data_IF_954880400727
#
_entry.id   IF_954880400727
#
_cell.length_a   1.000
_cell.length_b   1.000
_cell.length_c   1.000
_cell.angle_alpha   90.00
_cell.angle_beta   90.00
_cell.angle_gamma   90.00
#
_symmetry.space_group_name_H-M   'P 1'
#
loop_
_entity.id
_entity.type
_entity.pdbx_description
1 polymer ?
#
# COMPACT_ATOMS: atom_id res chain seq x y z
N UNK A 1 -46.43 -38.12 32.44
CA UNK A 1 -46.48 -37.30 33.76
C UNK A 1 -45.68 -36.07 33.80
N UNK A 2 -46.83 -35.01 32.97
CA UNK A 2 -47.00 -33.97 33.81
C UNK A 2 -46.30 -33.62 35.29
N UNK A 3 -46.39 -31.93 34.86
CA UNK A 3 -47.32 -30.77 35.07
C UNK A 3 -46.16 -29.57 35.13
N UNK A 4 -46.15 -28.49 35.01
CA UNK A 4 -48.00 -27.53 35.18
C UNK A 4 -46.76 -26.03 35.04
N UNK A 5 -46.66 -25.34 34.60
CA UNK A 5 -46.85 -23.78 35.10
C UNK A 5 -47.64 -23.37 36.06
N UNK A 6 -47.73 -22.52 37.33
CA UNK A 6 -48.27 -20.72 36.70
C UNK A 6 -47.68 -19.87 36.99
N UNK A 7 -47.50 -18.68 35.91
CA UNK A 7 -48.44 -17.82 36.51
C UNK A 7 -49.47 -16.54 37.37
N UNK A 8 -48.52 -15.84 36.81
CA UNK A 8 -49.58 -14.20 37.46
C UNK A 8 -48.73 -12.89 38.54
N UNK A 9 -48.79 -11.93 37.82
CA UNK A 9 -49.62 -11.00 38.32
C UNK A 9 -49.68 -10.38 39.71
N UNK A 10 -48.80 -9.34 40.44
CA UNK A 10 -49.49 -8.14 40.10
C UNK A 10 -48.91 -7.53 41.40
N UNK A 11 -48.57 -5.59 41.09
CA UNK A 11 -49.25 -4.68 41.47
C UNK A 11 -48.36 -3.67 41.65
N UNK A 12 -47.87 -2.80 40.89
CA UNK A 12 -48.42 -1.04 41.57
C UNK A 12 -47.50 -0.60 42.61
N UNK A 13 -46.80 0.39 42.29
CA UNK A 13 -47.02 1.89 42.37
C UNK A 13 -45.82 2.22 43.67
N UNK A 14 -44.94 3.35 43.35
CA UNK A 14 -45.29 4.61 43.94
C UNK A 14 -44.10 5.49 43.72
N UNK A 15 -44.45 6.89 43.30
CA UNK A 15 -43.71 7.78 42.43
C UNK A 15 -42.70 8.20 43.51
N UNK A 16 -41.44 8.67 43.42
CA UNK A 16 -40.53 9.21 43.89
C UNK A 16 -39.91 10.45 42.82
N UNK A 17 -39.91 11.40 42.32
CA UNK A 17 -38.99 12.10 41.64
C UNK A 17 -38.22 12.83 42.42
N UNK A 18 -37.01 12.74 42.54
CA UNK A 18 -35.68 13.13 42.43
C UNK A 18 -34.97 13.72 41.38
N UNK A 19 -35.18 15.22 41.30
CA UNK A 19 -34.08 15.66 40.01
C UNK A 19 -32.76 15.85 40.48
N UNK A 20 -31.63 15.10 39.86
CA UNK A 20 -29.87 15.22 39.90
C UNK A 20 -29.37 15.53 38.82
N UNK A 21 -29.68 16.85 38.61
CA UNK A 21 -28.78 17.37 37.71
C UNK A 21 -27.29 16.31 37.54
N UNK A 22 -26.10 15.81 37.19
CA UNK A 22 -25.03 15.15 37.17
C UNK A 22 -24.82 15.04 35.60
N UNK A 23 -23.80 15.96 35.25
CA UNK A 23 -22.89 15.62 34.47
C UNK A 23 -22.78 14.23 33.37
N UNK A 24 -22.82 14.75 31.73
CA UNK A 24 -22.64 13.89 30.35
C UNK A 24 -21.22 14.18 30.80
N UNK A 25 -20.12 13.46 31.62
CA UNK A 25 -19.39 12.77 31.04
C UNK A 25 -18.94 12.38 29.66
N UNK A 26 -18.91 12.85 28.55
CA UNK A 26 -17.97 12.79 27.42
C UNK A 26 -16.88 12.00 27.71
N UNK A 27 -17.33 10.41 27.37
CA UNK A 27 -16.60 9.77 27.06
C UNK A 27 -15.28 10.27 25.68
N UNK A 28 -14.67 10.80 25.83
CA UNK A 28 -13.69 10.79 24.97
C UNK A 28 -13.28 9.87 24.60
N UNK A 29 -13.76 9.08 23.75
CA UNK A 29 -12.59 8.20 22.79
C UNK A 29 -11.20 8.85 22.62
N UNK A 30 -10.37 8.44 22.79
CA UNK A 30 -9.24 8.43 22.30
C UNK A 30 -9.05 7.70 21.09
N UNK A 31 -8.88 8.88 20.44
CA UNK A 31 -7.95 8.90 19.21
C UNK A 31 -7.99 7.66 18.45
N UNK A 32 -8.77 7.35 17.58
CA UNK A 32 -8.32 6.77 16.08
C UNK A 32 -7.54 8.11 15.23
N UNK A 33 -6.01 7.80 15.61
CA UNK A 33 -5.49 8.60 14.85
C UNK A 33 -5.65 8.29 13.30
N UNK A 34 -6.29 9.81 12.80
CA UNK A 34 -6.49 10.01 11.85
C UNK A 34 -6.01 9.48 10.44
N UNK A 35 -6.45 8.34 9.75
CA UNK A 35 -5.81 7.84 8.46
C UNK A 35 -6.26 9.04 7.58
N UNK A 36 -5.07 9.84 7.42
CA UNK A 36 -5.42 10.90 6.72
C UNK A 36 -5.79 10.13 5.26
N UNK A 37 -7.28 10.89 4.94
CA UNK A 37 -7.75 10.06 4.25
C UNK A 37 -6.97 11.03 2.68
N UNK A 38 -5.89 10.89 2.04
CA UNK A 38 -5.45 11.81 1.03
C UNK A 38 -6.06 11.83 -0.02
N UNK A 39 -7.48 11.60 -0.17
CA UNK A 39 -8.57 11.65 -1.07
C UNK A 39 -8.29 10.82 -2.26
N UNK A 40 -7.43 9.70 -2.69
CA UNK A 40 -7.02 9.01 -3.44
C UNK A 40 -7.76 7.87 -2.98
N UNK A 41 -8.23 7.59 -4.66
CA UNK A 41 -9.07 5.84 -4.08
C UNK A 41 -8.39 5.13 -5.19
N UNK A 42 -7.34 4.87 -4.55
CA UNK A 42 -6.68 2.63 -5.20
C UNK A 42 -7.80 2.49 -5.71
N UNK A 43 -7.32 1.58 -6.54
CA UNK A 43 -8.66 0.38 -7.54
C UNK A 43 -9.37 -0.16 -7.13
N UNK A 44 -8.42 -1.24 -6.06
CA UNK A 44 -9.30 -2.21 -5.10
C UNK A 44 -8.37 -2.44 -3.92
N UNK A 45 -7.44 -1.83 -3.81
CA UNK A 45 -6.01 -1.48 -3.25
C UNK A 45 -6.46 -0.63 -2.01
N UNK A 46 -5.68 -0.93 -0.74
CA UNK A 46 -5.37 -0.22 0.40
C UNK A 46 -4.32 0.91 0.70
N UNK A 47 -4.80 1.71 0.86
CA UNK A 47 -3.54 3.48 1.01
C UNK A 47 -2.65 3.39 1.88
N UNK A 48 -1.37 3.25 2.32
CA UNK A 48 -1.31 3.75 3.73
C UNK A 48 -0.14 4.91 2.66
N UNK A 49 0.20 6.36 4.04
CA UNK A 49 1.25 6.49 3.64
C UNK A 49 1.96 7.24 4.80
N UNK A 50 3.20 7.58 5.21
CA UNK A 50 3.99 7.91 6.53
C UNK A 50 4.27 9.14 6.36
N UNK A 51 3.87 10.02 7.52
CA UNK A 51 5.19 11.12 7.45
C UNK A 51 6.25 10.61 7.98
N UNK A 52 7.43 11.53 7.59
CA UNK A 52 8.43 11.74 7.17
C UNK A 52 9.11 11.02 8.64
N UNK A 53 8.47 11.69 9.90
CA UNK A 53 9.25 10.92 11.45
C UNK A 53 8.50 9.44 11.36
N UNK A 54 7.78 9.11 10.65
CA UNK A 54 7.06 7.75 10.66
C UNK A 54 7.54 6.79 9.64
N UNK A 55 8.61 6.89 8.67
CA UNK A 55 9.34 6.42 7.76
C UNK A 55 10.58 5.45 8.19
N UNK A 56 10.69 4.44 8.21
CA UNK A 56 11.65 3.89 8.60
C UNK A 56 13.46 4.26 8.01
N UNK A 57 14.05 2.56 7.98
CA UNK A 57 15.52 3.16 7.68
C UNK A 57 14.96 3.12 6.23
N UNK A 58 16.28 3.80 5.25
CA UNK A 58 16.28 3.57 3.53
C UNK A 58 15.98 1.64 3.17
N UNK A 59 15.05 1.72 2.19
CA UNK A 59 15.34 0.18 1.29
C UNK A 59 16.52 -0.18 1.07
N UNK A 60 17.26 -1.64 1.06
CA UNK A 60 18.14 -1.98 0.50
C UNK A 60 17.79 -2.79 -0.39
N UNK A 61 17.31 -2.46 -1.63
CA UNK A 61 16.77 -3.50 -2.80
C UNK A 61 17.73 -3.21 -3.48
N UNK A 62 18.41 -4.60 -4.22
CA UNK A 62 19.51 -5.05 -5.17
C UNK A 62 19.12 -6.29 -5.81
N UNK A 63 19.25 -6.54 -6.87
CA UNK A 63 19.20 -7.89 -8.02
C UNK A 63 19.27 -7.61 -9.38
N UNK A 64 19.37 -8.76 -9.96
CA UNK A 64 19.40 -8.96 -11.37
C UNK A 64 17.90 -9.28 -11.97
N UNK A 65 18.23 -7.89 -12.92
CA UNK A 65 17.00 -8.29 -13.56
C UNK A 65 16.47 -8.66 -14.76
N UNK A 66 15.29 -8.69 -15.16
CA UNK A 66 14.66 -9.34 -16.30
C UNK A 66 15.71 -9.94 -17.47
N UNK A 67 17.00 -8.67 -17.60
CA UNK A 67 17.13 -8.17 -19.02
C UNK A 67 18.65 -8.79 -18.67
N UNK A 68 19.30 -8.96 -17.50
CA UNK A 68 20.36 -9.60 -17.12
C UNK A 68 21.01 -8.25 -16.54
N UNK A 69 21.12 -7.09 -16.19
CA UNK A 69 21.47 -6.40 -15.45
C UNK A 69 21.22 -6.46 -14.06
N UNK A 70 22.18 -5.56 -13.69
CA UNK A 70 21.97 -5.40 -11.45
C UNK A 70 21.33 -3.98 -11.51
N UNK A 71 20.48 -3.83 -10.71
CA UNK A 71 19.54 -2.37 -10.25
C UNK A 71 20.13 -2.62 -8.49
N UNK A 72 20.06 -1.47 -8.08
CA UNK A 72 20.09 -1.35 -6.43
C UNK A 72 19.76 -0.38 -6.60
N UNK A 73 19.03 0.03 -5.12
CA UNK A 73 18.52 1.79 -4.37
C UNK A 73 19.27 2.31 -4.26
N UNK A 74 20.21 1.72 -4.04
CA UNK A 74 21.62 2.72 -3.44
C UNK A 74 21.61 3.58 -4.38
N UNK A 75 21.62 3.42 -5.76
CA UNK A 75 22.29 3.87 -7.10
C UNK A 75 21.12 4.69 -7.57
N UNK A 76 20.15 5.22 -6.28
CA UNK A 76 18.81 5.67 -6.74
C UNK A 76 18.54 7.26 -6.10
N UNK A 77 19.28 7.12 -4.89
CA UNK A 77 19.66 8.04 -3.95
C UNK A 77 19.42 9.49 -4.19
N UNK A 78 18.70 10.36 -3.55
CA UNK A 78 18.01 11.62 -4.62
C UNK A 78 16.41 11.64 -5.46
N UNK A 79 16.44 10.16 -5.76
CA UNK A 79 15.18 10.30 -6.84
C UNK A 79 14.35 9.73 -5.63
N UNK A 80 12.60 9.64 -6.19
CA UNK A 80 11.41 8.94 -5.91
C UNK A 80 11.61 7.80 -6.27
N UNK A 81 11.40 6.68 -6.19
CA UNK A 81 11.31 4.95 -6.71
C UNK A 81 9.46 4.86 -6.17
N UNK A 82 9.35 4.21 -7.29
CA UNK A 82 8.08 3.60 -7.21
C UNK A 82 8.56 1.78 -7.87
N UNK A 83 8.01 1.43 -6.80
CA UNK A 83 8.62 -0.05 -6.76
C UNK A 83 7.19 -0.68 -6.50
N UNK A 84 7.02 -1.71 -7.47
CA UNK A 84 6.02 -3.00 -8.09
C UNK A 84 6.38 -4.41 -7.91
N UNK A 85 5.87 -5.00 -7.42
CA UNK A 85 5.51 -6.35 -6.93
C UNK A 85 4.53 -6.98 -7.95
N UNK A 86 4.69 -7.28 -8.70
CA UNK A 86 4.51 -8.52 -9.52
C UNK A 86 4.33 -9.77 -10.11
N UNK A 87 3.44 -10.29 -10.82
CA UNK A 87 4.24 -11.66 -11.68
C UNK A 87 3.48 -12.26 -12.69
N UNK A 88 3.58 -12.72 -13.42
CA UNK A 88 2.66 -13.45 -14.81
C UNK A 88 1.68 -13.97 -14.59
N UNK A 89 1.57 -15.07 -13.48
CA UNK A 89 0.18 -15.74 -12.94
C UNK A 89 -0.37 -14.74 -11.86
N UNK A 90 -0.78 -13.24 -11.77
CA UNK A 90 -0.69 -12.50 -10.87
C UNK A 90 -1.93 -12.12 -11.72
N UNK A 91 -3.29 -12.48 -11.69
CA UNK A 91 -4.69 -11.51 -12.20
C UNK A 91 -5.09 -10.43 -12.05
N UNK A 92 -4.89 -9.88 -10.52
CA UNK A 92 -4.55 -8.21 -10.46
C UNK A 92 -4.01 -7.66 -11.28
N UNK A 93 -2.65 -8.13 -11.09
CA UNK A 93 -1.67 -7.14 -11.49
C UNK A 93 -1.53 -6.98 -13.01
N UNK A 94 -2.52 -7.88 -13.78
CA UNK A 94 -2.92 -7.20 -15.39
C UNK A 94 -3.63 -6.56 -15.11
N UNK A 95 -4.38 -6.13 -14.47
CA UNK A 95 -5.28 -5.12 -14.53
C UNK A 95 -4.78 -3.72 -13.84
N UNK A 96 -3.63 -4.03 -13.30
CA UNK A 96 -3.24 -2.37 -12.76
C UNK A 96 -1.89 -2.42 -14.00
N UNK A 97 -1.69 -3.28 -14.83
CA UNK A 97 -0.69 -3.16 -15.80
C UNK A 97 -0.55 -2.03 -16.91
N UNK A 98 -1.95 -1.66 -17.62
CA UNK A 98 -1.98 -0.50 -18.30
C UNK A 98 -2.03 1.06 -17.47
N UNK A 99 -2.33 0.87 -16.07
CA UNK A 99 -2.00 2.32 -15.17
C UNK A 99 -0.65 2.19 -14.90
N UNK A 100 0.41 1.32 -15.12
CA UNK A 100 1.44 1.50 -14.50
C UNK A 100 2.40 1.83 -15.86
N UNK A 101 2.35 1.57 -16.97
CA UNK A 101 2.34 1.76 -18.43
C UNK A 101 2.43 3.24 -18.59
N UNK A 102 0.88 3.94 -18.65
CA UNK A 102 0.28 5.27 -18.05
C UNK A 102 1.05 6.15 -17.73
N UNK A 103 1.35 5.65 -16.26
CA UNK A 103 1.88 6.46 -15.41
C UNK A 103 3.44 6.53 -15.29
N UNK A 104 3.73 5.67 -16.08
CA UNK A 104 5.76 5.68 -16.43
C UNK A 104 5.84 6.64 -17.81
N UNK A 105 4.97 7.02 -18.88
CA UNK A 105 5.01 7.55 -20.05
C UNK A 105 4.76 8.90 -19.71
N UNK A 106 4.44 9.36 -18.44
CA UNK A 106 3.95 10.56 -17.99
C UNK A 106 4.98 10.81 -16.98
N UNK A 107 5.76 10.19 -16.10
CA UNK A 107 7.19 10.29 -15.70
C UNK A 107 8.66 10.90 -16.63
N UNK A 108 8.39 12.37 -16.45
CA UNK A 108 9.93 12.69 -16.89
C UNK A 108 10.92 13.20 -16.14
N UNK A 109 12.08 13.52 -17.28
CA UNK A 109 12.70 13.41 -16.04
C UNK A 109 13.59 12.28 -15.10
N UNK A 110 14.94 12.43 -14.49
CA UNK A 110 15.29 11.77 -13.81
C UNK A 110 15.06 11.71 -12.14
N UNK A 111 14.03 12.04 -12.16
CA UNK A 111 13.69 12.55 -10.39
C UNK A 111 12.82 11.70 -10.17
N UNK A 112 12.06 10.61 -10.84
CA UNK A 112 11.48 9.52 -10.10
C UNK A 112 11.40 8.60 -11.37
N UNK A 113 11.58 7.19 -10.73
CA UNK A 113 12.48 5.83 -11.55
C UNK A 113 11.10 5.40 -10.92
N UNK A 114 10.56 4.24 -11.85
CA UNK A 114 9.87 3.20 -12.00
C UNK A 114 10.86 1.66 -11.82
N UNK A 115 10.73 0.47 -10.83
CA UNK A 115 11.33 -0.64 -10.81
C UNK A 115 10.52 -1.62 -10.41
N UNK A 116 10.30 -2.75 -10.83
CA UNK A 116 9.41 -3.86 -10.44
C UNK A 116 10.48 -4.90 -10.07
N UNK A 117 9.33 -5.57 -9.02
CA UNK A 117 9.73 -6.80 -8.39
C UNK A 117 8.68 -8.27 -9.24
N UNK A 118 9.31 -9.01 -9.96
CA UNK A 118 9.05 -9.87 -10.56
C UNK A 118 8.61 -11.08 -9.40
N UNK A 119 8.16 -11.17 -8.98
CA UNK A 119 7.59 -12.08 -7.43
C UNK A 119 7.52 -13.46 -8.06
N UNK A 120 8.21 -14.76 -7.81
CA UNK A 120 8.27 -15.81 -7.54
C UNK A 120 7.89 -16.20 -9.28
N UNK A 121 8.41 -15.76 -9.35
CA UNK A 121 8.20 -16.39 -11.43
C UNK A 121 8.92 -17.55 -11.96
N UNK A 122 8.64 -18.50 -12.53
CA UNK A 122 8.98 -19.63 -13.15
C UNK A 122 10.27 -19.41 -13.65
N UNK A 123 10.24 -18.11 -14.46
CA UNK A 123 11.81 -18.23 -15.27
C UNK A 123 11.63 -16.96 -15.57
N UNK A 124 13.21 -16.63 -15.87
CA UNK A 124 13.76 -14.98 -16.59
C UNK A 124 12.80 -14.63 -17.67
N UNK A 125 12.88 -16.06 -18.55
CA UNK A 125 12.09 -15.95 -19.85
C UNK A 125 10.49 -15.49 -19.67
N UNK A 126 9.72 -15.94 -18.78
CA UNK A 126 8.37 -15.84 -18.78
C UNK A 126 8.06 -14.80 -18.50
N UNK A 127 8.80 -14.39 -17.23
CA UNK A 127 8.54 -12.59 -16.80
C UNK A 127 9.43 -12.03 -17.82
N UNK A 128 9.59 -11.79 -18.36
CA UNK A 128 10.46 -11.15 -19.30
C UNK A 128 9.23 -11.14 -20.72
N UNK A 129 8.82 -12.00 -20.75
CA UNK A 129 7.50 -12.26 -21.91
C UNK A 129 6.46 -11.78 -21.81
N UNK A 130 5.90 -12.11 -19.85
CA UNK A 130 5.00 -11.06 -19.78
C UNK A 130 5.14 -9.41 -19.40
N UNK A 131 6.43 -9.34 -19.11
CA UNK A 131 6.99 -7.51 -19.01
C UNK A 131 6.45 -6.99 -20.74
N UNK A 132 7.40 -7.94 -21.39
CA UNK A 132 7.05 -7.38 -22.65
C UNK A 132 5.87 -7.50 -23.58
N UNK A 133 4.61 -8.15 -22.75
CA UNK A 133 3.39 -8.52 -23.91
C UNK A 133 2.53 -6.89 -22.43
N UNK A 134 2.69 -6.68 -21.13
CA UNK A 134 2.02 -5.50 -20.68
C UNK A 134 2.27 -4.39 -20.95
N UNK A 135 3.78 -4.34 -21.71
CA UNK A 135 4.40 -3.20 -22.15
C UNK A 135 5.31 -2.81 -21.41
N UNK A 136 5.94 -2.99 -20.18
CA UNK A 136 6.74 -2.58 -18.83
C UNK A 136 8.23 -2.13 -19.73
N UNK A 137 8.54 -1.25 -19.61
CA UNK A 137 9.86 -0.56 -20.01
C UNK A 137 10.86 -0.05 -19.16
N UNK A 138 10.21 -0.68 -18.01
CA UNK A 138 11.80 -0.66 -16.47
C UNK A 138 12.01 -1.46 -16.43
N UNK A 139 13.24 -1.64 -15.06
CA UNK A 139 14.03 -2.34 -14.85
C UNK A 139 12.61 -3.31 -14.17
N UNK A 140 13.19 -4.88 -14.14
CA UNK A 140 12.55 -5.72 -13.16
C UNK A 140 13.26 -6.98 -12.80
N UNK A 141 13.57 -6.36 -11.71
CA UNK A 141 14.11 -7.82 -10.66
C UNK A 141 13.77 -8.79 -10.40
N UNK A 142 14.59 -9.79 -10.99
CA UNK A 142 13.87 -11.67 -11.05
C UNK A 142 13.97 -11.92 -9.67
N UNK A 143 12.88 -11.91 -8.67
CA UNK A 143 12.57 -12.72 -7.72
C UNK A 143 12.20 -13.87 -7.57
N UNK A 144 12.64 -14.85 -7.47
CA UNK A 144 12.93 -16.45 -7.83
C UNK A 144 12.25 -16.91 -6.38
N UNK A 145 12.82 -16.57 -5.64
CA UNK A 145 12.92 -16.73 -3.89
C UNK A 145 11.40 -16.44 -3.43
N UNK A 146 11.17 -14.98 -3.68
CA UNK A 146 10.34 -14.28 -3.39
C UNK A 146 11.00 -13.09 -2.07
N UNK A 147 11.74 -13.53 -1.55
CA UNK A 147 13.13 -12.57 -0.65
C UNK A 147 13.44 -11.35 -0.82
N UNK A 148 13.17 -10.75 -2.21
CA UNK A 148 13.62 -9.34 -2.47
C UNK A 148 12.16 -8.37 -2.03
N UNK A 149 11.64 -9.28 -1.94
CA UNK A 149 10.04 -8.59 -0.97
C UNK A 149 10.35 -8.44 0.24
N UNK A 150 11.17 -8.56 0.81
CA UNK A 150 11.47 -8.88 2.41
C UNK A 150 12.37 -7.50 2.80
N UNK A 151 13.19 -7.03 1.74
CA UNK A 151 13.22 -5.88 1.90
C UNK A 151 12.83 -4.54 2.19
N UNK A 152 11.58 -4.59 1.17
CA UNK A 152 10.42 -3.64 1.35
C UNK A 152 9.96 -4.18 3.03
N UNK A 153 10.95 -4.45 4.18
CA UNK A 153 10.26 -4.44 5.05
C UNK A 153 9.05 -4.72 5.37
N UNK A 154 8.80 -5.50 5.14
CA UNK A 154 7.09 -6.56 5.47
C UNK A 154 5.96 -6.30 5.02
N UNK A 155 6.21 -4.80 4.56
CA UNK A 155 5.07 -3.71 3.86
C UNK A 155 4.00 -3.79 3.00
N UNK A 156 4.91 -5.04 2.26
CA UNK A 156 4.73 -5.19 0.62
C UNK A 156 4.04 -6.70 1.16
N UNK A 157 2.88 -6.81 1.50
CA UNK A 157 2.60 -8.58 1.93
C UNK A 157 2.03 -9.52 0.99
N UNK A 158 1.21 -8.61 0.12
CA UNK A 158 0.24 -9.56 -1.44
C UNK A 158 0.63 -8.78 -2.82
N UNK A 159 0.43 -9.60 -3.85
CA UNK A 159 0.69 -9.63 -5.34
C UNK A 159 -0.71 -9.05 -5.57
N UNK A 160 -1.32 -7.75 -6.36
CA UNK A 160 0.11 -6.22 -6.95
C UNK A 160 0.52 -5.99 -5.33
N UNK A 161 1.61 -5.21 -5.08
CA UNK A 161 1.60 -4.22 -4.41
C UNK A 161 2.67 -2.80 -5.06
N UNK A 162 2.04 -1.93 -4.60
CA UNK A 162 3.24 -0.94 -4.72
C UNK A 162 3.65 -0.10 -3.86
N UNK A 163 5.01 0.50 -3.54
CA UNK A 163 5.59 1.22 -2.98
C UNK A 163 6.15 2.96 -3.44
N UNK A 164 5.90 3.55 -2.67
CA UNK A 164 6.49 5.32 -3.18
C UNK A 164 8.10 5.30 -2.69
N UNK A 165 8.91 5.32 -2.76
CA UNK A 165 10.67 5.41 -1.83
C UNK A 165 10.23 7.24 -1.90
N UNK A 166 10.80 7.91 -0.69
CA UNK A 166 11.42 9.03 -0.70
C UNK A 166 12.80 9.16 -1.58
N UNK A 167 13.66 9.99 -1.98
CA UNK A 167 14.84 10.72 -2.09
C UNK A 167 15.93 9.89 -0.92
N UNK A 168 15.47 9.74 0.23
CA UNK A 168 16.50 8.88 1.49
C UNK A 168 16.15 7.61 0.89
N UNK A 169 14.94 6.97 0.11
CA UNK A 169 14.65 5.55 -0.07
C UNK A 169 14.05 5.09 1.22
N UNK A 170 13.77 5.98 1.34
CA UNK A 170 12.42 5.45 2.26
C UNK A 170 11.36 4.99 2.64
N UNK A 171 10.07 4.42 2.85
CA UNK A 171 8.82 4.25 2.45
C UNK A 171 8.21 5.03 2.84
N UNK A 172 7.99 5.93 1.96
CA UNK A 172 6.46 7.13 1.54
C UNK A 172 5.23 6.45 1.65
N UNK A 173 5.06 5.80 1.05
CA UNK A 173 3.50 5.00 0.58
C UNK A 173 3.72 3.67 0.44
N UNK A 174 2.68 2.84 0.78
CA UNK A 174 2.11 1.96 -0.10
C UNK A 174 0.75 1.58 -0.23
N UNK A 175 0.72 0.91 -1.45
CA UNK A 175 -0.66 0.34 -1.51
C UNK A 175 -0.79 -1.31 -1.82
N UNK A 176 -1.29 -1.71 -1.38
CA UNK A 176 -1.59 -3.24 -1.08
C UNK A 176 -3.09 -3.99 -1.71
N UNK A 177 -2.90 -4.37 -3.31
CA UNK A 177 -3.14 -4.53 -4.15
C UNK A 177 -3.58 -3.42 -5.46
N UNK A 178 -3.91 -3.83 -6.29
CA UNK A 178 -4.04 -2.72 -7.69
C UNK A 178 -4.39 -1.90 -7.28
N UNK A 179 -3.71 -1.05 -8.27
CA UNK A 179 -3.52 0.36 -8.17
C UNK A 179 -4.10 1.29 -9.60
N UNK A 180 -4.12 2.44 -9.38
CA UNK A 180 -4.23 3.11 -10.83
C UNK A 180 -3.83 4.15 -11.08
N UNK A 181 -3.12 5.24 -12.04
CA UNK A 181 -2.45 5.79 -12.23
C UNK A 181 -2.50 7.05 -11.65
N UNK A 182 -3.93 7.26 -11.32
CA UNK A 182 -3.89 8.51 -10.80
C UNK A 182 -3.76 8.45 -8.78
N UNK A 183 -3.46 7.31 -8.82
CA UNK A 183 -3.45 7.25 -7.26
C UNK A 183 -2.16 7.27 -6.97
N UNK A 184 -0.80 6.54 -7.97
CA UNK A 184 0.22 6.16 -7.78
C UNK A 184 0.59 7.85 -7.81
N UNK A 185 0.22 8.58 -9.34
CA UNK A 185 0.21 10.14 -9.25
C UNK A 185 0.55 10.44 -8.32
N UNK A 186 -0.79 10.83 -7.81
CA UNK A 186 -0.77 12.08 -6.32
C UNK A 186 -0.23 11.22 -5.06
N UNK A 187 0.73 10.20 -5.00
CA UNK A 187 1.48 9.79 -3.78
C UNK A 187 2.78 10.05 -4.38
N UNK A 188 2.42 10.08 -5.56
CA UNK A 188 4.67 10.46 -6.16
C UNK A 188 4.16 12.12 -5.96
N UNK A 189 3.90 12.65 -6.47
CA UNK A 189 3.76 14.55 -5.99
C UNK A 189 3.75 14.76 -4.90
N UNK A 190 2.67 14.21 -3.58
CA UNK A 190 2.81 14.39 -2.43
C UNK A 190 4.55 14.52 -2.05
N UNK A 191 4.90 13.13 -2.30
CA UNK A 191 6.11 12.47 -2.05
C UNK A 191 7.38 13.99 -2.63
N UNK A 192 7.48 14.33 -3.58
CA UNK A 192 8.09 15.17 -4.39
C UNK A 192 7.89 16.58 -3.36
N UNK A 193 6.95 16.81 -3.15
CA UNK A 193 6.39 17.72 -2.54
C UNK A 193 7.13 18.22 -1.31
N UNK A 194 7.50 17.41 -0.42
CA UNK A 194 7.73 17.42 0.93
C UNK A 194 9.02 18.06 1.44
N UNK A 195 9.61 17.87 -0.08
CA UNK A 195 11.23 18.29 0.09
C UNK A 195 11.23 19.96 -0.23
N UNK A 196 10.02 20.40 -0.15
CA UNK A 196 10.18 21.74 -0.28
C UNK A 196 10.07 22.63 0.77
N UNK A 197 9.74 22.13 1.47
CA UNK A 197 9.07 22.75 3.20
C UNK A 197 10.48 23.35 4.22
#
# INVERSE_FOLDING_TARGET
MTARCPSRRSLLAAAGAVAATGGLAACSSSGAKDEQDLGYRSGNGSVTAFDETQRGEPVELAGETLDGQTWDSADHRGQVVVVNVWASWCGPCAKEAPHLVALNKELKGDDVQLVGINFRESSVETGRSQAKTWGFTWPSIYDKSGTTSIAMQGKMTTQPSTAVLDRQGRIAAVVLGATTQSTLQGLIEDTLAEEGR
#
